data_IF_569856110662
#
_entry.id   IF_569856110662
#
_cell.length_a   1.000
_cell.length_b   1.000
_cell.length_c   1.000
_cell.angle_alpha   90.00
_cell.angle_beta   90.00
_cell.angle_gamma   90.00
#
_symmetry.space_group_name_H-M   'P 1'
#
loop_
_entity.id
_entity.type
_entity.pdbx_description
1 polymer ?
#
# COMPACT_ATOMS: atom_id res chain seq x y z
N UNK A 1 58.89 40.58 -66.27
CA UNK A 1 58.00 39.14 -65.95
C UNK A 1 57.59 40.02 -64.75
N UNK A 2 56.47 39.58 -64.28
CA UNK A 2 56.27 39.98 -63.31
C UNK A 2 55.70 38.74 -62.69
N UNK A 3 56.03 38.41 -60.99
CA UNK A 3 56.05 37.36 -60.36
C UNK A 3 54.57 37.72 -59.71
N UNK A 4 53.38 36.89 -59.67
CA UNK A 4 51.94 36.84 -59.19
C UNK A 4 51.64 35.73 -57.68
N UNK A 5 51.87 36.55 -56.81
CA UNK A 5 52.01 35.42 -55.53
C UNK A 5 50.83 35.07 -55.21
N UNK A 6 50.59 34.10 -55.15
CA UNK A 6 49.11 33.22 -54.59
C UNK A 6 49.02 33.44 -52.87
N UNK A 7 48.48 34.04 -52.44
CA UNK A 7 48.32 33.76 -50.97
C UNK A 7 47.51 32.77 -50.33
N UNK A 8 47.31 31.68 -50.17
CA UNK A 8 46.19 30.77 -49.38
C UNK A 8 46.03 31.39 -48.09
N UNK A 9 44.62 31.36 -48.24
CA UNK A 9 43.61 31.66 -46.37
C UNK A 9 43.08 30.71 -46.08
N UNK A 10 43.93 30.06 -45.57
CA UNK A 10 43.01 29.45 -44.08
C UNK A 10 42.35 29.69 -43.20
N UNK A 11 40.89 29.54 -43.37
CA UNK A 11 40.10 30.06 -42.44
C UNK A 11 39.35 28.84 -41.56
N UNK A 12 40.05 28.81 -40.21
CA UNK A 12 39.50 27.40 -39.25
C UNK A 12 38.70 27.96 -38.21
N UNK A 13 37.44 27.88 -38.52
CA UNK A 13 36.07 27.45 -37.55
C UNK A 13 36.33 26.63 -36.61
N UNK A 14 36.77 27.49 -35.64
CA UNK A 14 36.51 26.86 -34.26
C UNK A 14 34.97 27.01 -33.90
N UNK A 15 34.81 25.68 -33.67
CA UNK A 15 33.27 25.66 -33.71
C UNK A 15 33.08 25.19 -31.84
N UNK A 16 32.99 26.44 -31.52
CA UNK A 16 32.83 25.99 -29.67
C UNK A 16 31.39 25.88 -29.51
N UNK A 17 31.79 24.07 -29.20
CA UNK A 17 30.71 23.34 -28.10
C UNK A 17 30.46 24.34 -26.78
N UNK A 18 29.88 25.18 -26.73
CA UNK A 18 28.86 25.49 -25.46
C UNK A 18 28.35 24.07 -24.61
N UNK A 19 29.13 23.85 -23.89
CA UNK A 19 28.70 22.71 -23.22
C UNK A 19 27.49 23.56 -21.74
N UNK A 20 26.57 23.08 -22.07
CA UNK A 20 25.21 24.08 -22.08
C UNK A 20 25.23 23.29 -20.39
N UNK A 21 25.85 23.64 -19.04
CA UNK A 21 25.33 23.12 -17.88
C UNK A 21 24.22 22.97 -17.83
N UNK A 22 23.10 22.34 -17.60
CA UNK A 22 21.48 22.19 -17.11
C UNK A 22 21.87 22.80 -15.80
N UNK A 23 21.77 23.61 -15.28
CA UNK A 23 21.28 24.19 -14.09
C UNK A 23 19.70 23.69 -13.07
N UNK A 24 19.17 22.36 -13.02
CA UNK A 24 18.22 21.80 -12.32
C UNK A 24 18.53 21.88 -10.73
N UNK A 25 17.40 22.58 -10.44
CA UNK A 25 17.12 22.50 -8.85
C UNK A 25 16.52 21.17 -8.59
N UNK A 26 16.88 19.61 -8.12
CA UNK A 26 16.71 19.05 -7.66
C UNK A 26 16.80 17.81 -8.65
N UNK A 27 16.08 17.24 -9.21
CA UNK A 27 16.02 16.07 -10.12
C UNK A 27 16.22 16.67 -11.63
N UNK A 28 17.65 16.07 -12.09
CA UNK A 28 17.67 16.06 -13.61
C UNK A 28 17.40 14.62 -13.96
N UNK A 29 16.79 15.00 -15.44
CA UNK A 29 16.90 13.12 -15.77
C UNK A 29 17.80 13.79 -17.26
N UNK A 30 18.67 12.87 -17.64
CA UNK A 30 19.26 13.18 -18.82
C UNK A 30 18.75 11.71 -19.68
N UNK A 31 18.89 11.91 -21.04
CA UNK A 31 18.84 11.28 -22.34
C UNK A 31 17.75 12.02 -23.32
N UNK A 32 17.00 10.85 -24.18
CA UNK A 32 16.17 11.97 -25.21
C UNK A 32 14.98 12.48 -24.53
N UNK A 33 14.68 13.38 -25.31
CA UNK A 33 13.43 14.12 -25.18
C UNK A 33 11.91 13.66 -25.42
N UNK A 34 12.33 12.51 -26.32
CA UNK A 34 10.86 11.38 -26.77
C UNK A 34 11.74 10.20 -26.77
N UNK A 35 11.21 9.36 -26.35
CA UNK A 35 11.45 7.62 -26.75
C UNK A 35 11.65 7.31 -27.91
N UNK A 36 12.48 6.39 -28.37
CA UNK A 36 12.68 4.89 -29.90
C UNK A 36 11.80 4.97 -29.78
N UNK A 37 11.52 4.46 -31.41
CA UNK A 37 10.65 3.62 -31.38
C UNK A 37 10.34 2.13 -31.17
N UNK A 38 11.78 1.49 -30.77
CA UNK A 38 11.42 0.77 -30.07
C UNK A 38 10.26 0.47 -28.47
N UNK A 39 10.68 1.85 -28.06
CA UNK A 39 9.63 2.30 -26.88
C UNK A 39 8.72 2.81 -26.61
N UNK A 40 8.07 2.74 -27.99
CA UNK A 40 6.50 3.27 -28.27
C UNK A 40 5.51 2.21 -29.26
N UNK A 41 4.68 1.88 -28.46
CA UNK A 41 4.15 0.64 -28.80
C UNK A 41 2.32 1.14 -29.22
N UNK A 42 2.24 0.76 -30.93
CA UNK A 42 1.01 1.19 -31.11
C UNK A 42 -0.24 0.14 -30.87
N UNK A 43 -1.38 0.61 -30.96
CA UNK A 43 -2.53 -0.15 -30.84
C UNK A 43 -2.87 -1.26 -29.27
N UNK A 44 -1.68 -0.22 -28.33
CA UNK A 44 -1.73 -0.97 -27.07
C UNK A 44 -2.21 -0.21 -25.65
N UNK A 45 -2.11 -0.59 -24.72
CA UNK A 45 -2.50 0.93 -23.71
C UNK A 45 -2.58 -0.06 -22.23
N UNK A 46 -2.05 0.17 -21.42
CA UNK A 46 -2.40 -0.10 -19.80
C UNK A 46 -3.23 -0.07 -19.15
N UNK A 47 -4.43 -0.60 -18.75
CA UNK A 47 -5.45 -0.40 -18.71
C UNK A 47 -5.85 -0.45 -17.14
N UNK A 48 -6.18 0.71 -16.48
CA UNK A 48 -7.04 0.50 -14.76
C UNK A 48 -5.18 0.98 -14.14
N UNK A 49 -4.74 2.12 -15.19
CA UNK A 49 -3.37 2.75 -14.06
C UNK A 49 -2.92 4.18 -14.38
N UNK A 50 -4.03 5.01 -15.34
CA UNK A 50 -4.08 5.99 -15.57
C UNK A 50 -4.48 6.97 -13.99
N UNK A 51 -3.78 7.56 -13.66
CA UNK A 51 -4.14 8.45 -12.26
C UNK A 51 -4.38 9.95 -12.35
N UNK A 52 -3.42 10.89 -13.70
CA UNK A 52 -4.04 11.99 -14.39
C UNK A 52 -4.12 11.76 -15.48
N UNK A 53 -4.81 12.77 -16.78
CA UNK A 53 -5.35 12.65 -17.57
C UNK A 53 -5.10 14.12 -18.16
N UNK A 54 -4.39 14.68 -19.02
CA UNK A 54 -3.78 15.49 -19.37
C UNK A 54 -4.70 16.03 -21.10
N UNK A 55 -5.61 16.99 -21.76
CA UNK A 55 -5.85 17.34 -22.92
C UNK A 55 -4.02 17.81 -22.87
N UNK A 56 -3.85 16.98 -24.60
CA UNK A 56 -2.57 17.27 -25.66
C UNK A 56 -3.05 16.51 -26.91
N UNK A 57 -2.10 17.38 -27.79
CA UNK A 57 -2.47 16.11 -29.34
C UNK A 57 -1.21 15.92 -29.71
N UNK A 58 0.26 16.81 -28.69
CA UNK A 58 1.39 16.03 -28.72
C UNK A 58 1.80 15.39 -27.83
N UNK A 59 2.40 14.22 -28.66
CA UNK A 59 3.26 12.99 -27.94
C UNK A 59 4.13 13.56 -27.08
N UNK A 60 4.85 14.61 -27.53
CA UNK A 60 6.17 14.99 -26.94
C UNK A 60 5.98 15.77 -25.83
N UNK A 61 4.58 16.85 -25.71
CA UNK A 61 4.23 17.44 -24.89
C UNK A 61 3.35 16.08 -23.58
N UNK A 62 3.25 15.36 -23.99
CA UNK A 62 2.57 14.42 -23.11
C UNK A 62 3.93 13.46 -21.95
N UNK A 63 4.41 13.14 -22.97
CA UNK A 63 5.88 12.78 -22.47
C UNK A 63 6.47 13.26 -21.64
N UNK A 64 6.90 14.44 -22.12
CA UNK A 64 7.60 15.80 -21.35
C UNK A 64 6.92 15.47 -20.04
N UNK A 65 5.28 15.77 -19.73
CA UNK A 65 4.73 16.11 -18.45
C UNK A 65 4.69 14.33 -17.79
N UNK A 66 4.87 13.29 -18.13
CA UNK A 66 5.30 12.16 -17.75
C UNK A 66 7.05 12.69 -16.55
N UNK A 67 7.67 12.94 -17.51
CA UNK A 67 9.08 13.13 -17.19
C UNK A 67 9.28 13.95 -15.88
N UNK A 68 8.41 14.78 -15.75
CA UNK A 68 8.41 15.70 -14.71
C UNK A 68 7.30 15.43 -13.35
N UNK A 69 6.60 14.31 -14.00
CA UNK A 69 5.41 13.89 -12.33
C UNK A 69 6.55 12.92 -12.18
N UNK A 70 6.63 12.82 -10.29
CA UNK A 70 7.19 12.32 -9.97
C UNK A 70 6.45 11.19 -8.90
N UNK A 71 5.04 10.94 -10.17
CA UNK A 71 4.27 9.65 -9.70
C UNK A 71 4.51 8.92 -11.13
N UNK A 72 4.77 9.34 -12.19
CA UNK A 72 4.71 8.69 -13.40
C UNK A 72 5.73 7.72 -13.76
N UNK A 73 5.22 6.95 -14.40
CA UNK A 73 6.03 5.48 -14.77
C UNK A 73 6.54 5.42 -16.02
N UNK A 74 5.08 5.62 -16.70
CA UNK A 74 4.90 5.60 -18.29
C UNK A 74 3.37 6.35 -18.67
N UNK A 75 3.54 6.49 -20.35
CA UNK A 75 2.23 7.58 -20.35
C UNK A 75 1.88 6.74 -21.69
N UNK A 76 0.35 7.40 -21.75
CA UNK A 76 -0.07 6.55 -22.85
C UNK A 76 -1.50 7.57 -23.57
N UNK A 77 -1.67 7.57 -24.66
CA UNK A 77 -2.22 8.37 -25.58
C UNK A 77 -3.58 7.78 -26.11
N UNK A 78 -4.20 8.69 -26.24
CA UNK A 78 -5.75 7.85 -27.39
C UNK A 78 -6.26 9.12 -27.82
N UNK A 79 -6.23 10.22 -29.30
CA UNK A 79 -6.36 11.02 -29.27
C UNK A 79 -6.22 12.14 -28.64
N UNK A 80 -6.49 13.08 -28.14
CA UNK A 80 -6.21 14.05 -27.61
C UNK A 80 -5.77 14.07 -25.79
N UNK A 81 -6.02 12.46 -25.26
CA UNK A 81 -6.10 12.54 -24.57
C UNK A 81 -4.43 11.46 -24.06
N UNK A 82 -4.11 12.64 -23.31
CA UNK A 82 -2.46 12.13 -22.54
C UNK A 82 -3.14 11.29 -21.03
N UNK A 83 -2.44 10.04 -20.93
CA UNK A 83 -3.06 9.21 -19.63
C UNK A 83 -1.56 9.19 -18.47
N UNK A 84 -1.33 9.73 -17.69
CA UNK A 84 -0.22 9.63 -17.20
C UNK A 84 -0.23 7.69 -15.93
N UNK A 85 0.60 6.99 -15.81
CA UNK A 85 0.82 6.21 -15.64
C UNK A 85 1.20 5.86 -14.06
N UNK A 86 0.81 5.29 -13.37
CA UNK A 86 1.48 5.05 -11.70
C UNK A 86 2.06 3.44 -11.80
N UNK A 87 1.98 3.11 -12.79
CA UNK A 87 2.39 1.79 -13.29
C UNK A 87 3.23 1.57 -14.50
N UNK A 88 3.93 0.46 -15.22
CA UNK A 88 3.95 0.15 -16.51
C UNK A 88 4.46 -1.52 -16.82
N UNK A 89 4.57 -1.39 -18.57
CA UNK A 89 4.51 -2.97 -18.91
C UNK A 89 5.28 -4.12 -18.32
N UNK A 90 6.06 -3.59 -17.30
CA UNK A 90 6.87 -4.48 -17.23
C UNK A 90 6.65 -5.11 -15.51
N UNK A 91 5.74 -4.22 -15.25
CA UNK A 91 4.93 -4.91 -13.57
C UNK A 91 3.69 -5.27 -13.81
N UNK A 92 3.36 -4.19 -15.18
CA UNK A 92 1.86 -5.42 -15.23
C UNK A 92 1.56 -5.56 -16.21
N UNK A 93 2.23 -7.14 -16.66
CA UNK A 93 1.98 -6.74 -18.35
C UNK A 93 0.95 -7.89 -18.74
N UNK A 94 -0.12 -8.52 -17.48
CA UNK A 94 -1.22 -9.10 -18.23
C UNK A 94 -2.03 -7.76 -18.25
N UNK A 95 -1.93 -6.86 -18.22
CA UNK A 95 -2.75 -5.80 -18.10
C UNK A 95 -2.91 -4.67 -19.28
N UNK A 96 -1.70 -4.87 -19.95
CA UNK A 96 -0.82 -4.29 -21.23
C UNK A 96 -1.94 -5.16 -22.54
N UNK A 97 -2.97 -4.90 -22.97
CA UNK A 97 -3.59 -4.71 -23.39
C UNK A 97 -4.01 -4.05 -24.89
N UNK A 98 -4.01 -5.34 -25.87
CA UNK A 98 -4.41 -4.36 -27.35
C UNK A 98 -5.73 -3.68 -27.42
N UNK A 99 -5.20 -2.11 -27.84
CA UNK A 99 -6.43 -1.47 -27.92
C UNK A 99 -6.68 -0.89 -29.27
N UNK A 100 -7.24 -0.84 -29.96
CA UNK A 100 -7.10 0.32 -31.57
C UNK A 100 -7.01 1.26 -31.21
N UNK A 101 -6.26 2.31 -31.58
CA UNK A 101 -6.29 4.04 -31.32
C UNK A 101 -5.48 4.62 -29.85
N UNK A 102 -4.97 3.50 -29.45
CA UNK A 102 -3.63 3.80 -27.88
C UNK A 102 -2.32 4.12 -28.76
N UNK A 103 -1.77 4.95 -28.12
CA UNK A 103 0.12 4.80 -28.19
C UNK A 103 0.31 4.87 -26.66
N UNK A 104 1.47 4.07 -26.29
CA UNK A 104 2.28 3.83 -25.07
C UNK A 104 3.00 4.02 -25.06
N UNK A 105 3.57 5.05 -24.44
CA UNK A 105 5.44 5.55 -24.41
C UNK A 105 6.01 4.89 -23.23
N UNK A 106 7.25 3.91 -23.54
CA UNK A 106 7.92 3.49 -21.90
C UNK A 106 8.71 4.89 -21.63
N UNK A 107 9.10 5.11 -20.15
CA UNK A 107 9.95 5.43 -19.75
C UNK A 107 11.49 5.21 -19.77
N UNK A 108 12.31 6.09 -20.55
CA UNK A 108 13.53 5.39 -20.89
C UNK A 108 14.85 6.70 -20.16
N UNK A 109 14.33 7.83 -19.50
CA UNK A 109 15.28 8.67 -19.26
C UNK A 109 16.18 7.93 -17.98
N UNK A 110 17.38 8.67 -17.77
CA UNK A 110 18.05 8.46 -16.63
C UNK A 110 18.62 8.94 -15.94
N UNK A 111 18.49 9.09 -14.52
CA UNK A 111 18.79 10.19 -13.48
C UNK A 111 20.37 10.75 -13.58
N UNK A 112 20.20 12.28 -13.54
CA UNK A 112 21.56 12.45 -13.59
C UNK A 112 21.60 12.79 -12.09
N UNK A 113 23.16 11.75 -11.74
CA UNK A 113 23.56 12.00 -11.04
C UNK A 113 24.79 13.19 -10.92
N UNK A 114 24.25 14.30 -10.56
CA UNK A 114 25.22 15.26 -10.54
C UNK A 114 25.42 15.89 -8.69
N UNK A 115 26.61 16.28 -8.51
CA UNK A 115 27.06 16.91 -7.49
C UNK A 115 25.80 18.18 -6.75
N UNK A 116 25.26 17.48 -6.04
CA UNK A 116 24.13 18.33 -5.78
C UNK A 116 24.75 19.25 -4.07
N UNK A 117 24.72 20.63 -4.72
CA UNK A 117 25.72 21.66 -3.54
C UNK A 117 24.60 21.65 -2.31
N UNK A 118 23.25 21.72 -2.64
CA UNK A 118 22.50 21.33 -1.38
C UNK A 118 22.14 20.59 -0.61
N UNK A 119 22.73 19.09 -0.69
CA UNK A 119 22.69 18.21 -0.10
C UNK A 119 24.11 17.43 0.53
N UNK A 120 24.01 16.57 1.36
CA UNK A 120 25.35 16.32 2.12
C UNK A 120 25.36 14.92 1.21
N UNK A 121 26.72 14.80 0.94
CA UNK A 121 27.25 13.46 -0.21
C UNK A 121 26.58 12.20 0.59
N UNK A 122 25.58 11.53 -0.17
CA UNK A 122 25.24 10.36 0.18
C UNK A 122 23.86 9.89 0.23
N UNK A 123 23.24 11.73 0.83
CA UNK A 123 21.85 11.46 0.62
C UNK A 123 20.94 11.78 -0.50
N UNK A 124 20.20 11.03 -0.82
CA UNK A 124 19.31 10.90 -1.72
C UNK A 124 18.30 12.48 -2.46
N UNK A 125 18.20 12.88 -2.59
CA UNK A 125 17.31 14.07 -2.67
C UNK A 125 17.13 14.68 -4.39
N UNK A 126 15.71 14.58 -4.17
CA UNK A 126 15.49 14.51 -5.82
C UNK A 126 14.28 15.49 -5.95
N UNK A 127 13.53 16.08 -5.23
CA UNK A 127 12.74 17.10 -4.71
C UNK A 127 11.39 16.68 -4.76
N UNK A 128 10.96 15.30 -5.17
CA UNK A 128 9.53 14.52 -5.09
C UNK A 128 8.75 14.62 -3.82
N UNK A 129 9.45 14.66 -2.96
CA UNK A 129 8.62 14.47 -1.44
C UNK A 129 8.34 16.16 -1.32
N UNK A 130 8.76 16.93 -1.32
CA UNK A 130 9.03 18.51 -1.43
C UNK A 130 7.04 19.03 -1.64
N UNK A 131 6.33 18.34 -2.43
CA UNK A 131 5.22 18.63 -2.53
C UNK A 131 4.45 17.95 -1.96
N UNK A 132 5.18 17.17 -0.58
CA UNK A 132 4.19 16.05 -0.13
C UNK A 132 2.85 15.45 -0.56
N UNK A 133 3.58 14.37 -1.48
CA UNK A 133 2.67 13.66 -2.30
C UNK A 133 2.03 12.52 -1.41
N UNK A 134 2.52 12.48 -0.32
CA UNK A 134 1.74 11.16 1.01
C UNK A 134 0.50 11.50 1.45
N UNK A 135 -0.61 11.05 0.62
CA UNK A 135 -1.85 11.21 2.02
C UNK A 135 -1.78 10.93 3.29
N UNK A 136 -2.93 11.13 4.49
CA UNK A 136 -3.34 10.56 5.37
C UNK A 136 -2.24 10.40 6.70
N UNK A 137 -1.49 10.80 6.55
CA UNK A 137 -0.02 11.34 7.68
C UNK A 137 0.57 9.96 6.81
N UNK A 138 1.12 9.46 5.60
CA UNK A 138 1.71 9.01 4.94
C UNK A 138 3.21 9.64 4.85
N UNK A 139 4.40 9.13 5.55
CA UNK A 139 5.63 9.32 5.25
C UNK A 139 6.48 8.99 3.83
N UNK A 140 6.83 10.24 3.49
CA UNK A 140 7.61 10.36 1.97
C UNK A 140 8.98 9.69 2.27
N UNK A 141 9.77 9.38 1.10
CA UNK A 141 11.04 8.76 1.15
C UNK A 141 11.37 8.83 -0.53
N UNK A 142 12.17 10.00 -0.66
CA UNK A 142 12.90 10.10 -2.08
C UNK A 142 13.65 8.86 -2.58
N UNK A 143 13.71 8.65 -3.92
CA UNK A 143 14.81 7.54 -4.55
C UNK A 143 15.28 8.27 -6.03
N UNK A 144 17.09 7.83 -5.89
CA UNK A 144 17.21 8.16 -6.82
C UNK A 144 18.52 7.23 -7.69
N UNK A 145 17.44 5.95 -7.53
CA UNK A 145 17.93 4.98 -7.99
C UNK A 145 17.13 5.21 -9.68
N UNK A 146 16.11 5.49 -9.84
CA UNK A 146 15.02 4.83 -10.67
C UNK A 146 14.13 5.63 -11.69
N UNK A 147 14.04 6.43 -12.51
CA UNK A 147 13.37 7.65 -12.93
C UNK A 147 11.73 6.90 -12.95
N UNK A 148 11.81 5.44 -12.84
CA UNK A 148 10.62 5.31 -12.68
C UNK A 148 9.68 4.81 -11.33
N UNK A 149 10.85 5.14 -10.17
CA UNK A 149 10.63 5.28 -9.14
C UNK A 149 11.11 6.41 -8.22
N UNK A 150 10.60 7.36 -8.27
CA UNK A 150 11.18 8.51 -8.06
C UNK A 150 11.07 9.07 -6.36
N UNK A 151 10.19 8.32 -5.63
CA UNK A 151 10.04 8.67 -4.29
C UNK A 151 8.87 6.98 -3.87
N UNK A 152 8.67 6.97 -3.04
CA UNK A 152 7.49 5.62 -1.85
C UNK A 152 7.17 6.66 -1.23
N UNK A 153 5.65 6.26 -0.97
CA UNK A 153 4.81 6.48 0.77
C UNK A 153 4.76 5.01 1.82
N UNK A 154 5.08 5.45 2.91
CA UNK A 154 4.95 4.85 4.18
C UNK A 154 3.51 4.63 4.79
N UNK A 155 2.70 4.30 4.12
CA UNK A 155 1.37 4.72 4.52
C UNK A 155 1.17 4.45 5.98
N UNK A 156 0.17 5.15 7.01
CA UNK A 156 -0.23 5.13 8.00
C UNK A 156 -0.88 3.06 7.84
N UNK A 157 -1.18 2.73 9.20
CA UNK A 157 -2.27 1.36 9.20
C UNK A 157 -3.58 1.55 8.29
N UNK A 158 -4.43 2.74 8.32
CA UNK A 158 -5.62 2.48 7.84
C UNK A 158 -5.64 3.32 6.49
N UNK A 159 -4.05 3.46 5.81
CA UNK A 159 -4.22 3.76 4.23
C UNK A 159 -3.19 2.39 3.58
N UNK A 160 -3.75 2.97 2.27
CA UNK A 160 -3.01 1.80 1.10
C UNK A 160 -2.83 3.23 0.07
N UNK A 161 -2.13 2.44 -1.42
CA UNK A 161 -1.92 2.82 -2.46
C UNK A 161 -0.47 3.66 -2.76
N UNK A 162 -0.15 3.79 -3.48
CA UNK A 162 1.05 4.85 -4.20
C UNK A 162 1.68 5.69 -2.87
N UNK A 163 0.38 6.58 -3.04
CA UNK A 163 0.23 7.91 -2.47
C UNK A 163 -0.77 7.89 -0.97
N UNK A 164 -1.11 6.66 -0.39
CA UNK A 164 -2.06 6.45 0.72
C UNK A 164 -3.27 6.75 0.48
N UNK A 165 -3.84 7.22 -0.55
CA UNK A 165 -4.79 7.53 -0.98
C UNK A 165 -6.24 6.73 -0.99
N UNK A 166 -5.55 5.38 -0.50
CA UNK A 166 -7.12 4.62 -0.70
C UNK A 166 -7.09 3.90 1.15
N UNK A 167 -8.30 3.78 2.05
CA UNK A 167 -8.20 3.20 2.77
C UNK A 167 -8.91 1.60 2.70
N UNK A 168 -7.86 0.98 3.74
CA UNK A 168 -8.24 -0.20 4.51
C UNK A 168 -9.06 -0.70 4.67
N UNK A 169 -9.65 -1.75 4.24
CA UNK A 169 -11.07 -2.16 5.06
C UNK A 169 -10.41 -3.78 6.28
N UNK A 170 -10.66 -3.41 7.10
CA UNK A 170 -10.29 -4.26 7.92
C UNK A 170 -11.60 -5.41 8.32
N UNK A 171 -11.46 -6.55 8.07
CA UNK A 171 -12.77 -7.28 8.08
C UNK A 171 -12.59 -8.43 9.14
N UNK A 172 -10.90 -8.50 9.74
CA UNK A 172 -10.59 -9.51 10.70
C UNK A 172 -9.36 -8.73 11.55
N UNK A 173 -9.03 -9.16 12.45
CA UNK A 173 -7.89 -9.15 13.36
C UNK A 173 -6.93 -9.38 12.18
N UNK A 174 -6.83 -10.45 10.76
CA UNK A 174 -6.07 -11.14 10.50
C UNK A 174 -5.46 -10.39 9.37
N UNK A 175 -6.34 -9.60 8.58
CA UNK A 175 -6.39 -8.27 7.58
C UNK A 175 -5.43 -7.11 8.34
N UNK A 176 -5.46 -6.64 10.22
CA UNK A 176 -4.69 -5.66 10.59
C UNK A 176 -3.47 -6.09 10.47
N UNK A 177 -3.27 -7.76 11.07
CA UNK A 177 -1.67 -8.26 11.20
C UNK A 177 -1.24 -7.92 9.29
N UNK A 178 -2.09 -8.23 8.70
CA UNK A 178 -1.33 -8.52 7.14
C UNK A 178 -1.01 -7.19 6.51
N UNK A 179 -2.08 -5.70 6.65
CA UNK A 179 -1.49 -4.25 6.35
C UNK A 179 -0.57 -4.30 7.02
N UNK A 180 -0.12 -4.65 8.24
CA UNK A 180 0.44 -3.73 8.82
C UNK A 180 2.13 -3.60 8.03
N UNK A 181 2.33 -2.05 8.62
CA UNK A 181 3.72 -1.39 8.06
C UNK A 181 4.34 -1.14 9.35
N UNK A 182 5.80 -1.33 9.05
CA UNK A 182 6.42 -2.06 8.07
C UNK A 182 6.38 -3.58 8.27
N UNK A 183 7.15 -3.96 7.36
CA UNK A 183 6.80 -5.68 7.12
C UNK A 183 7.76 -6.15 8.15
N UNK A 184 7.66 -7.18 8.61
CA UNK A 184 8.23 -8.24 9.49
C UNK A 184 8.31 -7.13 11.29
N UNK A 185 7.70 -6.43 11.86
CA UNK A 185 6.96 -5.81 12.98
C UNK A 185 5.28 -6.31 13.09
N UNK A 186 4.76 -6.10 14.31
CA UNK A 186 3.38 -6.76 14.78
C UNK A 186 2.81 -5.93 14.99
N UNK A 187 1.19 -5.02 14.55
CA UNK A 187 0.87 -4.13 15.29
C UNK A 187 0.45 -4.36 17.09
N UNK A 188 -0.20 -3.58 17.37
CA UNK A 188 -0.26 -3.46 18.97
C UNK A 188 -1.09 -4.32 19.35
N UNK A 189 -1.28 -5.08 20.73
CA UNK A 189 -2.36 -5.46 21.06
C UNK A 189 -3.30 -4.51 21.57
N UNK A 190 -5.03 -4.82 21.11
CA UNK A 190 -5.93 -3.43 21.28
C UNK A 190 -6.95 -3.28 20.38
N UNK A 191 -7.65 -2.62 20.71
CA UNK A 191 -8.87 -2.43 19.99
C UNK A 191 -9.11 -1.68 18.65
N UNK A 192 -9.73 -2.17 17.94
CA UNK A 192 -9.67 -2.44 16.43
C UNK A 192 -11.06 -2.23 15.81
N UNK A 193 -11.25 -0.95 14.98
CA UNK A 193 -12.39 -1.28 14.25
C UNK A 193 -12.80 -2.07 13.00
N UNK A 194 -13.83 -3.27 13.13
CA UNK A 194 -13.85 -3.71 12.01
C UNK A 194 -15.06 -3.65 11.17
N UNK A 195 -15.43 -3.89 9.68
CA UNK A 195 -16.05 -3.13 8.91
C UNK A 195 -16.49 -4.71 8.59
N UNK A 196 -17.39 -5.24 8.85
CA UNK A 196 -18.17 -6.22 8.64
C UNK A 196 -19.24 -6.47 7.49
N UNK A 197 -18.95 -6.80 6.00
CA UNK A 197 -20.59 -7.30 5.24
C UNK A 197 -21.37 -7.61 5.75
N UNK A 198 -22.47 -7.02 5.87
CA UNK A 198 -23.88 -7.42 6.41
C UNK A 198 -24.00 -6.84 7.71
N UNK A 199 -23.18 -6.51 8.62
CA UNK A 199 -23.35 -6.36 9.66
C UNK A 199 -22.71 -4.85 10.37
N UNK A 200 -22.99 -4.52 11.24
CA UNK A 200 -23.13 -3.07 12.00
C UNK A 200 -21.38 -3.41 12.34
N UNK A 201 -20.19 -2.23 11.78
CA UNK A 201 -19.32 -2.45 12.18
C UNK A 201 -19.22 -2.23 13.54
N UNK A 202 -17.96 -3.33 14.36
CA UNK A 202 -17.92 -3.14 15.56
C UNK A 202 -15.84 -3.05 15.94
N UNK A 203 -16.55 -2.50 17.49
CA UNK A 203 -14.57 -2.75 17.85
C UNK A 203 -14.55 -3.74 18.71
N UNK A 204 -13.03 -4.36 18.32
CA UNK A 204 -13.02 -6.04 18.04
C UNK A 204 -11.75 -5.21 18.92
N UNK A 205 -11.47 -6.41 19.96
CA UNK A 205 -9.63 -6.71 20.49
C UNK A 205 -8.91 -7.73 19.81
N UNK A 206 -7.81 -7.29 19.03
CA UNK A 206 -6.79 -8.13 18.61
C UNK A 206 -5.82 -8.41 19.40
N UNK A 207 -5.01 -9.49 19.34
CA UNK A 207 -4.05 -10.01 20.06
C UNK A 207 -3.36 -10.32 18.59
N UNK A 208 -1.88 -10.06 18.64
CA UNK A 208 -1.17 -10.92 17.74
C UNK A 208 0.05 -11.03 18.36
N UNK A 209 0.48 -12.52 17.34
CA UNK A 209 1.62 -12.91 18.06
C UNK A 209 2.51 -13.42 16.69
N UNK A 210 3.56 -13.95 16.58
CA UNK A 210 4.55 -14.21 15.72
C UNK A 210 4.39 -15.61 14.97
N UNK A 211 4.73 -15.87 13.72
CA UNK A 211 4.00 -16.23 12.99
C UNK A 211 2.83 -16.16 12.26
N UNK A 212 2.42 -15.08 12.01
CA UNK A 212 1.43 -14.92 11.34
C UNK A 212 -0.19 -15.09 11.91
N UNK A 213 -0.11 -15.07 13.20
CA UNK A 213 -1.30 -15.43 14.34
C UNK A 213 -2.05 -14.19 14.50
N UNK A 214 -3.05 -14.19 14.61
CA UNK A 214 -3.73 -12.94 14.96
C UNK A 214 -5.42 -13.76 15.35
N UNK A 215 -5.52 -13.22 16.75
CA UNK A 215 -6.82 -13.42 17.37
C UNK A 215 -7.29 -12.49 17.40
N UNK A 216 -9.16 -12.88 17.83
CA UNK A 216 -10.05 -11.99 17.51
C UNK A 216 -10.48 -12.13 19.13
N UNK A 217 -10.77 -11.37 20.06
CA UNK A 217 -11.64 -11.72 21.40
C UNK A 217 -13.24 -11.45 21.21
N UNK A 218 -13.79 -12.94 21.24
CA UNK A 218 -15.21 -13.14 21.36
C UNK A 218 -15.87 -12.67 22.52
N UNK A 219 -15.05 -13.72 23.54
CA UNK A 219 -15.80 -13.51 24.89
C UNK A 219 -14.15 -13.20 25.99
N UNK A 220 -14.84 -12.78 27.02
CA UNK A 220 -14.37 -12.12 28.03
C UNK A 220 -14.93 -12.16 29.33
N UNK A 221 -14.57 -12.36 31.04
CA UNK A 221 -15.07 -12.11 32.05
C UNK A 221 -14.41 -12.41 33.12
N UNK A 222 -14.77 -11.35 34.45
CA UNK A 222 -14.16 -11.44 35.42
C UNK A 222 -14.56 -13.26 35.92
N UNK A 223 -13.91 -13.17 37.20
CA UNK A 223 -14.15 -14.91 37.64
C UNK A 223 -15.39 -14.82 38.36
N UNK A 224 -15.61 -13.86 39.59
CA UNK A 224 -16.95 -13.50 40.22
C UNK A 224 -18.29 -13.47 38.86
N UNK A 225 -17.83 -13.79 37.38
CA UNK A 225 -19.29 -13.96 36.73
C UNK A 225 -19.50 -15.75 36.34
N UNK A 226 -18.43 -16.16 36.73
CA UNK A 226 -18.16 -17.76 36.45
C UNK A 226 -19.55 -18.01 36.12
N UNK A 227 -20.78 -18.11 36.83
CA UNK A 227 -22.03 -18.93 36.87
C UNK A 227 -22.59 -18.54 35.92
N UNK A 228 -22.89 -17.09 35.36
CA UNK A 228 -23.02 -17.04 34.15
C UNK A 228 -22.35 -17.65 32.67
N UNK A 229 -21.60 -17.29 32.86
CA UNK A 229 -20.73 -17.61 31.82
C UNK A 229 -20.86 -19.44 31.22
N UNK A 230 -20.70 -20.32 32.47
CA UNK A 230 -21.10 -21.52 32.36
C UNK A 230 -22.24 -22.02 31.87
N UNK A 231 -23.49 -21.21 31.76
CA UNK A 231 -24.69 -21.36 31.35
C UNK A 231 -24.33 -21.03 30.01
N UNK A 232 -23.55 -20.32 29.66
CA UNK A 232 -24.18 -19.55 27.83
C UNK A 232 -22.74 -20.69 26.64
N UNK A 233 -23.29 -20.82 25.98
CA UNK A 233 -23.12 -21.85 24.53
C UNK A 233 -23.20 -21.04 23.69
N UNK A 234 -22.20 -20.90 22.76
CA UNK A 234 -21.68 -20.13 21.73
C UNK A 234 -22.75 -19.83 20.64
N UNK A 235 -23.55 -21.14 20.40
CA UNK A 235 -24.53 -20.86 19.63
C UNK A 235 -25.79 -20.63 19.86
N UNK A 236 -26.19 -19.77 21.03
CA UNK A 236 -26.93 -19.23 21.49
C UNK A 236 -27.20 -18.10 21.40
N UNK A 237 -28.11 -17.12 21.07
CA UNK A 237 -28.57 -16.09 20.85
C UNK A 237 -27.94 -14.94 21.93
N UNK A 238 -27.09 -15.60 22.60
CA UNK A 238 -26.47 -14.39 23.83
C UNK A 238 -25.73 -13.46 24.06
N UNK A 239 -25.84 -12.18 23.93
CA UNK A 239 -24.67 -10.90 23.63
C UNK A 239 -24.40 -10.78 24.90
N UNK A 240 -23.12 -10.22 25.32
CA UNK A 240 -22.94 -8.89 26.62
C UNK A 240 -21.64 -8.19 26.08
N UNK A 241 -22.37 -6.66 26.89
CA UNK A 241 -21.23 -5.52 26.55
C UNK A 241 -20.95 -5.78 25.10
N UNK A 242 -21.60 -6.13 24.04
CA UNK A 242 -20.86 -6.58 22.73
C UNK A 242 -20.47 -5.55 22.00
N UNK A 243 -20.61 -4.29 22.29
CA UNK A 243 -20.14 -3.30 21.61
C UNK A 243 -18.40 -2.66 22.01
N UNK A 244 -18.29 -3.11 23.07
CA UNK A 244 -17.06 -2.82 23.87
C UNK A 244 -16.24 -3.82 24.73
N UNK A 245 -15.13 -4.40 23.70
CA UNK A 245 -14.51 -5.54 24.56
C UNK A 245 -13.70 -4.83 26.10
N UNK A 246 -13.85 -6.01 26.77
CA UNK A 246 -13.24 -5.99 28.15
C UNK A 246 -13.30 -7.03 29.00
N UNK A 247 -12.71 -7.09 30.01
CA UNK A 247 -11.90 -7.80 30.81
C UNK A 247 -13.23 -8.95 31.91
N UNK A 248 -14.41 -7.81 32.01
CA UNK A 248 -15.38 -7.84 32.71
C UNK A 248 -16.58 -8.82 32.72
N UNK A 249 -17.15 -8.14 31.27
CA UNK A 249 -18.39 -9.08 31.10
C UNK A 249 -18.46 -8.20 29.79
N UNK A 250 -17.87 -9.67 28.51
CA UNK A 250 -18.00 -9.09 27.69
C UNK A 250 -18.21 -10.68 26.60
N UNK A 251 -19.44 -10.14 25.92
CA UNK A 251 -19.47 -11.83 24.65
C UNK A 251 -19.96 -11.17 23.51
N UNK A 252 -19.17 -11.60 22.39
CA UNK A 252 -19.89 -11.27 21.01
C UNK A 252 -21.54 -11.40 20.97
N UNK A 253 -21.96 -11.44 20.03
CA UNK A 253 -23.07 -12.17 19.50
C UNK A 253 -23.18 -13.19 18.09
N UNK A 254 -23.91 -14.10 18.45
CA UNK A 254 -23.76 -15.24 17.75
C UNK A 254 -23.36 -15.36 15.98
N UNK A 255 -24.41 -13.71 15.55
CA UNK A 255 -23.90 -13.76 14.35
C UNK A 255 -22.64 -13.65 13.77
N UNK A 256 -21.54 -12.13 14.96
CA UNK A 256 -20.20 -11.90 14.97
C UNK A 256 -19.51 -13.32 14.95
N UNK A 257 -19.53 -14.28 16.33
CA UNK A 257 -19.14 -15.40 16.36
C UNK A 257 -19.05 -16.34 15.49
N UNK A 258 -20.50 -16.39 14.42
CA UNK A 258 -20.31 -17.17 13.75
C UNK A 258 -19.38 -16.23 12.47
N UNK A 259 -19.57 -15.34 11.93
CA UNK A 259 -18.75 -14.71 10.97
C UNK A 259 -17.23 -14.64 11.55
N UNK A 260 -16.72 -14.74 12.84
CA UNK A 260 -15.24 -14.61 12.82
C UNK A 260 -14.99 -16.13 12.97
N UNK A 261 -15.77 -17.30 12.97
CA UNK A 261 -15.92 -18.89 12.91
C UNK A 261 -15.39 -18.94 11.32
N UNK A 262 -16.19 -18.65 10.40
CA UNK A 262 -16.06 -18.83 9.17
C UNK A 262 -14.46 -17.95 8.45
N UNK A 263 -13.52 -17.35 9.71
CA UNK A 263 -12.67 -16.63 9.41
C UNK A 263 -11.47 -17.22 9.67
N UNK A 264 -11.58 -18.33 10.91
CA UNK A 264 -10.92 -19.27 11.92
C UNK A 264 -10.31 -20.02 11.75
N UNK A 265 -9.16 -20.50 12.02
CA UNK A 265 -8.95 -21.87 12.02
C UNK A 265 -8.68 -22.59 13.77
N UNK A 266 -8.52 -21.53 14.22
CA UNK A 266 -8.14 -22.24 15.52
C UNK A 266 -8.61 -21.21 16.71
N UNK A 267 -8.58 -22.13 18.09
CA UNK A 267 -8.91 -21.22 19.18
C UNK A 267 -8.23 -21.09 20.45
N UNK A 268 -7.93 -20.49 21.17
CA UNK A 268 -7.50 -20.56 22.58
C UNK A 268 -8.37 -19.55 23.51
N UNK A 269 -7.71 -20.32 24.99
CA UNK A 269 -8.52 -20.10 25.92
C UNK A 269 -7.06 -19.44 27.06
N UNK A 270 -7.69 -18.81 27.58
CA UNK A 270 -6.25 -18.21 28.66
C UNK A 270 -6.95 -17.44 29.97
N UNK A 271 -6.52 -17.12 31.26
CA UNK A 271 -6.81 -16.51 32.21
C UNK A 271 -6.05 -14.94 32.34
N UNK A 272 -5.80 -13.86 33.02
CA UNK A 272 -5.31 -13.11 33.41
C UNK A 272 -4.59 -12.28 32.14
N UNK A 273 -5.47 -12.45 30.76
CA UNK A 273 -4.35 -11.80 29.66
C UNK A 273 -3.84 -10.45 29.50
N UNK A 274 -4.70 -9.53 30.11
CA UNK A 274 -3.73 -8.00 30.23
C UNK A 274 -2.80 -8.19 31.10
N UNK A 275 -2.81 -8.90 32.02
CA UNK A 275 -1.57 -8.69 33.81
C UNK A 275 -0.48 -9.99 33.30
N UNK A 276 -0.56 -10.72 32.80
CA UNK A 276 0.34 -12.02 32.32
C UNK A 276 1.74 -11.94 31.13
N UNK A 277 3.18 -11.90 31.81
CA UNK A 277 3.89 -11.94 31.34
C UNK A 277 3.86 -14.11 30.29
N UNK A 278 3.49 -14.70 30.76
CA UNK A 278 3.34 -15.97 30.13
C UNK A 278 2.01 -16.53 30.20
N UNK A 279 1.18 -17.53 29.07
CA UNK A 279 -0.01 -17.68 29.54
C UNK A 279 -0.29 -19.08 30.11
N UNK A 280 1.04 -20.02 29.94
CA UNK A 280 1.29 -21.07 30.92
C UNK A 280 0.81 -21.25 32.34
N UNK A 281 0.34 -22.28 32.83
CA UNK A 281 -0.60 -23.14 32.52
C UNK A 281 -1.81 -22.46 32.06
N UNK A 282 -2.46 -21.41 32.27
CA UNK A 282 -3.80 -21.42 32.52
C UNK A 282 -3.95 -20.99 31.02
N UNK A 283 -3.63 -22.53 29.84
CA UNK A 283 -3.49 -21.53 28.46
C UNK A 283 -4.38 -23.27 27.78
N UNK A 284 -5.63 -23.11 26.94
CA UNK A 284 -5.81 -24.15 26.11
C UNK A 284 -6.24 -23.37 24.88
N UNK A 285 -5.56 -24.59 23.67
CA UNK A 285 -5.70 -24.19 22.46
C UNK A 285 -6.04 -25.52 21.62
N UNK A 286 -6.23 -24.88 19.97
CA UNK A 286 -7.07 -26.43 19.68
C UNK A 286 -6.99 -25.67 18.38
N UNK A 287 -7.32 -26.83 17.18
CA UNK A 287 -7.95 -26.32 15.92
C UNK A 287 -9.78 -26.42 15.64
N UNK A 288 -10.27 -25.92 15.02
CA UNK A 288 -11.25 -25.74 15.14
C UNK A 288 -12.26 -26.92 14.00
N UNK A 289 -10.73 -27.49 13.09
CA UNK A 289 -11.34 -28.65 12.30
C UNK A 289 -11.39 -29.90 13.28
N UNK A 290 -10.53 -29.92 14.47
CA UNK A 290 -10.61 -30.55 15.70
C UNK A 290 -11.51 -31.37 16.35
N UNK A 291 -11.98 -29.89 17.20
CA UNK A 291 -13.13 -29.52 17.70
C UNK A 291 -13.83 -28.32 17.31
N UNK A 292 -14.74 -28.14 16.87
CA UNK A 292 -15.53 -26.91 16.71
C UNK A 292 -16.32 -26.26 17.96
N UNK A 293 -15.88 -25.65 18.55
CA UNK A 293 -15.98 -25.26 20.10
C UNK A 293 -17.63 -24.36 20.21
N UNK A 294 -17.60 -23.50 18.79
CA UNK A 294 -18.76 -22.49 18.53
C UNK A 294 -19.96 -23.04 18.42
N UNK A 295 -19.90 -24.60 17.82
CA UNK A 295 -21.33 -25.44 17.58
C UNK A 295 -21.89 -26.46 18.38
N UNK A 296 -20.29 -26.78 18.75
CA UNK A 296 -20.43 -27.58 20.18
C UNK A 296 -21.05 -27.17 21.63
N UNK A 297 -21.23 -27.97 22.92
CA UNK A 297 -21.68 -27.55 23.92
C UNK A 297 -22.41 -27.60 24.42
N UNK A 298 -23.33 -28.58 25.30
CA UNK A 298 -24.61 -28.69 25.97
C UNK A 298 -25.00 -26.78 26.93
N UNK A 299 -26.01 -26.90 26.24
CA UNK A 299 -26.87 -25.52 26.44
C UNK A 299 -27.62 -26.19 27.79
N UNK A 300 -27.43 -25.81 29.17
CA UNK A 300 -28.09 -25.46 30.63
C UNK A 300 -29.42 -25.03 29.84
N UNK A 301 -30.98 -25.94 30.41
CA UNK A 301 -31.72 -25.37 29.37
C UNK A 301 -32.55 -23.86 30.25
N UNK A 302 -31.85 -23.04 31.59
CA UNK A 302 -31.94 -22.43 31.92
C UNK A 302 -32.06 -20.79 31.76
N UNK A 303 -31.50 -20.65 30.55
CA UNK A 303 -31.04 -19.26 29.95
C UNK A 303 -32.38 -18.39 28.99
N UNK A 304 -33.16 -19.37 28.91
CA UNK A 304 -34.09 -18.62 28.31
C UNK A 304 -34.95 -17.53 28.54
N UNK A 305 -34.87 -16.94 30.08
CA UNK A 305 -35.37 -15.78 30.34
C UNK A 305 -34.57 -14.93 31.55
N UNK A 306 -33.95 -14.14 30.56
CA UNK A 306 -33.63 -12.86 30.94
C UNK A 306 -32.63 -11.68 29.97
#
# INVERSE_FOLDING_TARGET
MKFQYAVPIIAILHIFFVGCHSYCIGTCYSGRLFPETQDIFHGKHLKGYSYNNITTNDPVKCYHHCVQDCRCKACQMKDARCELLDEDKTFKADNFTAESGYVYFDLKQTLYQGKSDIVQPGVCYNGCCRSQPCRNGGTCVEHCISPKKKFSCTCTLNYHGIVCDKTHVFTSCLDVLRYHTPKGSHPKNGKYYMHLPGLRNRLVFCAFESKNRAWTLVESYSISKIDIYRAMVFHQFIARNHNNPNWNDHRQGTHFINYIRSKSTMFRVTCDFPRRSSLVPDYLFGYLRDYDIIDHGDANPVSQNA
#
